data_IF_484894478981
#
_entry.id   IF_484894478981
#
_cell.length_a   1.000
_cell.length_b   1.000
_cell.length_c   1.000
_cell.angle_alpha   90.00
_cell.angle_beta   90.00
_cell.angle_gamma   90.00
#
_symmetry.space_group_name_H-M   'P 1'
#
loop_
_entity.id
_entity.type
_entity.pdbx_description
1 polymer ?
#
# COMPACT_ATOMS: atom_id res chain seq x y z
N UNK A 1 -23.67 -10.00 -17.09
CA UNK A 1 -22.38 -10.98 -17.44
C UNK A 1 -21.84 -10.42 -16.01
N UNK A 2 -21.17 -11.66 -15.39
CA UNK A 2 -20.36 -11.58 -14.23
C UNK A 2 -19.25 -10.78 -14.10
N UNK A 3 -18.67 -9.85 -13.07
CA UNK A 3 -17.29 -9.62 -12.80
C UNK A 3 -16.41 -10.48 -12.00
N UNK A 4 -16.20 -11.65 -12.47
CA UNK A 4 -15.92 -12.75 -11.57
C UNK A 4 -14.07 -13.07 -12.02
N UNK A 5 -13.54 -13.45 -10.18
CA UNK A 5 -11.80 -13.77 -10.66
C UNK A 5 -12.15 -14.81 -9.52
N UNK A 6 -10.80 -15.45 -9.31
CA UNK A 6 -10.31 -15.93 -8.33
C UNK A 6 -8.78 -15.04 -7.73
N UNK A 7 -8.62 -15.21 -6.75
CA UNK A 7 -7.10 -14.88 -6.04
C UNK A 7 -7.03 -15.77 -5.32
N UNK A 8 -5.72 -16.11 -5.10
CA UNK A 8 -4.85 -16.71 -4.70
C UNK A 8 -2.88 -16.70 -4.33
N UNK A 9 -2.62 -17.39 -3.88
CA UNK A 9 -1.17 -17.27 -3.54
C UNK A 9 -0.09 -17.92 -4.35
N UNK A 10 1.24 -17.45 -4.61
CA UNK A 10 2.12 -18.75 -5.21
C UNK A 10 2.32 -19.75 -4.12
N UNK A 11 2.41 -19.68 -3.57
CA UNK A 11 1.95 -20.49 -2.10
C UNK A 11 1.33 -21.60 -2.48
N UNK A 12 -0.05 -21.64 -2.64
CA UNK A 12 -1.24 -22.07 -2.71
C UNK A 12 -0.96 -22.64 -4.04
N UNK A 13 -0.97 -22.18 -4.89
CA UNK A 13 -0.78 -22.81 -6.36
C UNK A 13 -0.27 -23.91 -6.54
N UNK A 14 1.44 -23.51 -5.95
CA UNK A 14 2.17 -24.70 -5.90
C UNK A 14 1.36 -26.21 -4.59
N UNK A 15 0.56 -26.45 -4.18
CA UNK A 15 0.14 -26.88 -3.43
C UNK A 15 -1.04 -27.57 -3.53
N UNK A 16 -2.07 -26.85 -4.34
CA UNK A 16 -3.83 -27.33 -4.40
C UNK A 16 -4.57 -26.49 -3.78
N UNK A 17 -3.60 -25.40 -3.22
CA UNK A 17 -4.22 -24.91 -2.12
C UNK A 17 -5.59 -24.20 -2.05
N UNK A 18 -6.01 -22.90 -0.95
CA UNK A 18 -7.28 -22.13 -1.34
C UNK A 18 -7.01 -20.94 -2.20
N UNK A 19 -8.06 -21.24 -3.03
CA UNK A 19 -8.43 -19.53 -3.33
C UNK A 19 -9.85 -19.14 -3.04
N UNK A 20 -9.80 -17.85 -2.85
CA UNK A 20 -11.15 -17.11 -2.58
C UNK A 20 -11.91 -16.49 -4.42
N UNK A 21 -12.61 -17.17 -4.50
CA UNK A 21 -13.84 -16.49 -5.56
C UNK A 21 -14.45 -15.86 -5.54
N UNK A 22 -14.25 -14.47 -6.43
CA UNK A 22 -15.53 -13.60 -6.58
C UNK A 22 -16.59 -13.35 -7.88
N UNK A 23 -17.93 -13.44 -7.26
CA UNK A 23 -18.44 -13.56 -8.82
C UNK A 23 -19.14 -12.12 -8.91
N UNK A 24 -18.38 -11.09 -8.30
CA UNK A 24 -18.34 -9.45 -8.84
C UNK A 24 -17.13 -8.65 -8.21
N UNK A 25 -16.97 -7.54 -9.12
CA UNK A 25 -15.84 -6.89 -8.41
C UNK A 25 -14.64 -7.69 -8.64
N UNK A 26 -14.22 -8.32 -9.71
CA UNK A 26 -13.19 -9.09 -9.96
C UNK A 26 -12.26 -8.29 -10.70
N UNK A 27 -12.92 -7.09 -10.71
CA UNK A 27 -11.87 -6.32 -12.07
C UNK A 27 -10.35 -5.94 -11.41
N UNK A 28 -9.31 -5.73 -11.88
CA UNK A 28 -7.89 -5.25 -11.41
C UNK A 28 -8.18 -4.06 -10.83
N UNK A 29 -8.98 -3.18 -10.24
CA UNK A 29 -8.89 -1.94 -9.57
C UNK A 29 -9.90 -2.74 -8.55
N UNK A 30 -10.85 -2.80 -8.66
CA UNK A 30 -11.71 -3.48 -7.26
C UNK A 30 -10.70 -4.42 -6.38
N UNK A 31 -10.16 -5.58 -7.38
CA UNK A 31 -9.06 -6.48 -6.52
C UNK A 31 -7.69 -5.63 -6.15
N UNK A 32 -7.34 -5.21 -6.91
CA UNK A 32 -5.83 -4.11 -6.48
C UNK A 32 -6.31 -3.39 -5.36
N UNK A 33 -7.69 -2.73 -4.97
CA UNK A 33 -7.84 -1.84 -4.04
C UNK A 33 -8.44 -2.59 -2.75
N UNK A 34 -8.95 -3.90 -2.80
CA UNK A 34 -9.34 -4.44 -1.48
C UNK A 34 -7.80 -5.27 -0.92
N UNK A 35 -6.60 -5.54 -1.80
CA UNK A 35 -5.35 -5.90 -1.54
C UNK A 35 -4.72 -4.80 -0.60
N UNK A 36 -4.62 -3.71 -1.31
CA UNK A 36 -4.32 -2.43 -0.69
C UNK A 36 -4.70 -1.86 0.51
N UNK A 37 -6.30 -2.21 0.76
CA UNK A 37 -6.72 -1.96 1.84
C UNK A 37 -6.22 -2.84 3.08
N UNK A 38 -6.30 -3.96 2.91
CA UNK A 38 -5.43 -4.78 3.77
C UNK A 38 -4.30 -4.80 4.07
N UNK A 39 -3.49 -4.18 3.21
CA UNK A 39 -2.29 -3.91 3.32
C UNK A 39 -1.99 -2.59 4.19
N UNK A 40 -2.24 -1.66 4.23
CA UNK A 40 -2.67 -0.29 4.81
C UNK A 40 -3.69 -0.43 6.04
N UNK A 41 -4.26 -1.31 6.62
CA UNK A 41 -4.23 -2.19 7.75
C UNK A 41 -3.56 -2.55 8.45
N UNK A 42 -2.45 -2.86 7.67
CA UNK A 42 -1.28 -3.76 8.59
C UNK A 42 -1.64 -5.31 8.64
N UNK A 43 -2.59 -5.57 8.03
CA UNK A 43 -3.00 -7.07 7.83
C UNK A 43 -1.93 -7.96 7.11
N UNK A 44 -1.75 -9.20 7.67
CA UNK A 44 -0.74 -10.08 7.10
C UNK A 44 -0.94 -11.20 6.28
N UNK A 45 -0.41 -11.48 5.30
CA UNK A 45 -1.09 -11.58 3.95
C UNK A 45 -1.01 -13.21 3.81
N UNK A 46 -2.10 -13.58 3.12
CA UNK A 46 -2.41 -14.96 3.19
C UNK A 46 -1.27 -15.84 2.67
N UNK A 47 -0.35 -15.53 2.20
CA UNK A 47 1.12 -16.19 2.47
C UNK A 47 2.34 -16.38 3.55
N UNK A 48 1.53 -15.37 3.95
CA UNK A 48 2.31 -15.39 5.47
C UNK A 48 1.76 -15.60 7.22
N UNK A 49 0.42 -15.66 6.68
CA UNK A 49 -0.48 -16.24 8.06
C UNK A 49 -1.95 -16.70 7.59
N UNK A 50 -1.99 -17.55 8.34
CA UNK A 50 -3.86 -18.42 7.85
C UNK A 50 -4.65 -17.55 8.54
N UNK A 51 -4.66 -16.26 9.09
CA UNK A 51 -5.80 -15.00 8.95
C UNK A 51 -5.55 -14.99 7.61
N UNK A 52 -4.81 -14.38 6.50
CA UNK A 52 -4.67 -13.49 5.76
C UNK A 52 -5.85 -13.72 5.04
N UNK A 53 -6.48 -14.92 4.76
CA UNK A 53 -7.59 -15.12 3.79
C UNK A 53 -9.13 -14.80 4.32
N UNK A 54 -8.62 -14.92 5.67
CA UNK A 54 -10.09 -14.58 6.41
C UNK A 54 -10.09 -13.11 6.63
N UNK A 55 -9.20 -12.45 6.49
CA UNK A 55 -9.03 -10.62 6.90
C UNK A 55 -9.46 -10.50 5.41
N UNK A 56 -8.84 -10.93 4.44
CA UNK A 56 -9.21 -10.47 2.90
C UNK A 56 -10.67 -10.93 3.13
N UNK A 57 -11.37 -11.79 3.05
CA UNK A 57 -12.83 -12.11 2.64
C UNK A 57 -13.63 -11.30 3.70
N UNK A 58 -12.96 -10.72 5.71
CA UNK A 58 -13.52 -9.97 5.77
C UNK A 58 -14.02 -8.60 5.06
N UNK A 59 -12.99 -8.15 4.84
CA UNK A 59 -12.83 -6.77 4.23
C UNK A 59 -13.63 -6.50 2.53
N UNK A 60 -13.60 -7.48 1.41
CA UNK A 60 -14.71 -7.90 0.43
C UNK A 60 -16.09 -7.88 0.94
N UNK A 61 -16.50 -8.77 2.33
CA UNK A 61 -17.78 -9.40 2.64
C UNK A 61 -18.68 -7.98 3.20
N UNK A 62 -17.51 -7.34 4.14
CA UNK A 62 -17.82 -5.81 4.55
C UNK A 62 -18.73 -4.61 3.37
N UNK A 63 -17.67 -4.69 2.13
CA UNK A 63 -18.27 -3.95 1.30
C UNK A 63 -19.00 -4.90 0.37
N UNK A 64 -19.29 -5.86 0.01
CA UNK A 64 -20.29 -6.47 0.06
C UNK A 64 -21.72 -6.47 0.25
N UNK A 65 -21.79 -6.54 1.46
CA UNK A 65 -23.08 -6.30 2.65
C UNK A 65 -23.83 -7.32 2.31
N UNK A 66 -25.13 -7.08 1.88
CA UNK A 66 -26.14 -8.56 2.13
C UNK A 66 -25.79 -9.27 0.87
N UNK A 67 -25.17 -9.06 0.14
CA UNK A 67 -24.72 -9.81 -1.25
C UNK A 67 -24.28 -10.96 -0.98
N UNK A 68 -23.72 -11.31 -0.02
CA UNK A 68 -22.32 -11.90 0.66
C UNK A 68 -22.14 -13.37 -0.21
N UNK A 69 -23.61 -13.57 -0.91
CA UNK A 69 -23.58 -14.52 -1.94
C UNK A 69 -22.04 -14.40 -3.03
N UNK A 70 -21.94 -13.58 -3.22
CA UNK A 70 -20.84 -12.99 -4.58
C UNK A 70 -19.55 -13.51 -4.19
N UNK A 71 -19.37 -14.11 -2.76
CA UNK A 71 -17.80 -14.53 -2.60
C UNK A 71 -17.48 -15.75 -1.97
N UNK A 72 -17.12 -16.46 -2.14
CA UNK A 72 -16.45 -17.94 -1.98
C UNK A 72 -14.89 -18.26 -1.81
N UNK A 73 -15.07 -19.07 -0.31
CA UNK A 73 -13.30 -19.56 -0.22
C UNK A 73 -13.83 -21.09 -0.97
N UNK A 74 -12.30 -22.03 -1.44
CA UNK A 74 -12.44 -23.12 -1.33
C UNK A 74 -11.17 -23.51 -2.22
N UNK A 75 -11.00 -24.63 -2.49
CA UNK A 75 -9.79 -25.58 -2.85
C UNK A 75 -9.91 -24.88 -4.93
N UNK A 76 -8.24 -24.51 -4.99
CA UNK A 76 -8.08 -24.30 -6.30
C UNK A 76 -8.71 -25.26 -7.77
N UNK A 77 -8.63 -26.50 -7.34
CA UNK A 77 -9.09 -27.45 -7.98
C UNK A 77 -11.07 -27.28 -8.23
N UNK A 78 -11.54 -26.80 -7.54
CA UNK A 78 -13.05 -26.70 -7.18
C UNK A 78 -13.93 -25.45 -7.72
N UNK A 79 -12.57 -24.72 -8.00
CA UNK A 79 -12.93 -23.11 -8.32
C UNK A 79 -12.69 -22.57 -9.99
N UNK A 80 -13.80 -22.17 -10.22
CA UNK A 80 -13.68 -21.68 -11.42
C UNK A 80 -12.45 -20.65 -12.11
N UNK A 81 -11.25 -21.03 -11.80
CA UNK A 81 -10.58 -20.15 -11.86
C UNK A 81 -10.61 -19.66 -13.89
N UNK A 82 -10.85 -20.90 -14.60
CA UNK A 82 -11.12 -19.96 -16.30
C UNK A 82 -12.37 -19.44 -16.11
N UNK A 83 -12.42 -18.37 -15.87
CA UNK A 83 -14.06 -18.11 -15.52
C UNK A 83 -14.54 -17.12 -16.79
N UNK A 84 -13.70 -16.42 -17.39
CA UNK A 84 -13.98 -15.89 -19.12
C UNK A 84 -14.53 -14.49 -18.74
N UNK A 85 -13.72 -13.99 -17.32
CA UNK A 85 -13.80 -12.52 -17.10
C UNK A 85 -12.34 -12.39 -16.37
N UNK A 86 -12.16 -12.28 -15.44
CA UNK A 86 -11.08 -11.62 -14.64
C UNK A 86 -9.98 -12.70 -14.82
N UNK A 87 -10.52 -14.20 -14.74
CA UNK A 87 -9.33 -15.58 -14.67
C UNK A 87 -9.09 -15.21 -12.81
N UNK A 88 -7.67 -15.21 -12.65
CA UNK A 88 -7.06 -15.58 -11.69
C UNK A 88 -6.04 -15.00 -11.28
N UNK A 89 -6.22 -14.22 -10.15
CA UNK A 89 -5.05 -13.72 -9.63
C UNK A 89 -4.11 -13.98 -8.85
N UNK A 90 -2.67 -14.01 -8.77
CA UNK A 90 -1.78 -14.89 -8.18
C UNK A 90 -0.89 -13.78 -7.02
N UNK A 91 -0.86 -13.99 -5.80
CA UNK A 91 -0.86 -12.85 -4.50
C UNK A 91 1.03 -13.37 -4.36
N UNK A 92 1.72 -12.51 -4.05
CA UNK A 92 3.22 -12.62 -2.77
C UNK A 92 2.78 -11.39 -2.17
N UNK A 93 2.67 -11.87 -0.98
CA UNK A 93 2.11 -10.76 0.10
C UNK A 93 0.75 -9.96 0.04
N UNK A 94 0.80 -9.10 -0.28
CA UNK A 94 -0.46 -7.98 -1.03
C UNK A 94 -0.06 -7.79 -2.26
N UNK A 95 0.61 -8.32 -3.07
CA UNK A 95 0.71 -7.51 -4.36
C UNK A 95 0.26 -8.77 -5.18
N UNK A 96 -0.36 -8.60 -6.43
CA UNK A 96 -0.39 -9.25 -7.33
C UNK A 96 1.13 -9.23 -8.70
N UNK A 97 1.35 -10.20 -8.12
CA UNK A 97 2.71 -11.08 -9.35
C UNK A 97 2.51 -11.50 -10.89
N UNK A 98 1.04 -12.31 -10.40
CA UNK A 98 0.55 -12.77 -12.11
C UNK A 98 -0.67 -12.90 -12.32
N UNK A 99 -1.27 -12.95 -13.11
CA UNK A 99 -2.82 -13.39 -13.72
C UNK A 99 -2.68 -14.41 -14.50
N UNK A 100 -3.51 -15.40 -14.19
CA UNK A 100 -3.31 -16.46 -15.23
C UNK A 100 -5.20 -15.95 -15.93
N UNK A 101 -5.79 -17.09 -16.65
CA UNK A 101 -6.56 -16.86 -17.39
C UNK A 101 -7.60 -16.01 -17.93
N UNK A 102 -6.93 -14.60 -17.24
CA UNK A 102 -7.73 -13.61 -18.16
C UNK A 102 -7.98 -13.53 -20.30
N UNK A 103 -8.86 -13.39 -20.38
CA UNK A 103 -9.30 -13.52 -21.68
C UNK A 103 -9.71 -11.85 -22.18
N UNK A 104 -10.64 -11.26 -21.28
CA UNK A 104 -11.14 -10.03 -21.71
C UNK A 104 -9.99 -9.03 -21.55
N UNK A 105 -10.78 -7.75 -21.62
CA UNK A 105 -10.51 -6.19 -21.84
C UNK A 105 -10.40 -5.79 -19.84
N UNK A 106 -9.44 -4.94 -19.68
CA UNK A 106 -9.37 -4.33 -18.16
C UNK A 106 -10.38 -3.73 -18.24
N UNK A 107 -11.18 -4.11 -17.23
CA UNK A 107 -12.33 -3.01 -16.88
C UNK A 107 -12.09 -2.14 -15.75
N UNK A 108 -12.03 -0.81 -16.04
CA UNK A 108 -11.22 0.11 -14.74
C UNK A 108 -12.43 1.06 -14.66
N UNK A 109 -13.12 0.87 -13.67
CA UNK A 109 -14.60 1.71 -13.55
C UNK A 109 -14.26 2.79 -12.24
N UNK A 110 -13.42 2.60 -11.18
CA UNK A 110 -13.18 2.90 -10.41
C UNK A 110 -12.12 3.80 -10.49
N UNK A 111 -12.47 5.37 -9.91
CA UNK A 111 -11.18 6.13 -9.04
C UNK A 111 -10.25 5.42 -7.81
N UNK A 112 -9.42 5.27 -7.55
CA UNK A 112 -8.73 4.40 -6.76
C UNK A 112 -8.99 4.81 -5.57
N UNK A 113 -9.15 5.98 -4.99
CA UNK A 113 -9.33 6.77 -3.91
C UNK A 113 -10.81 6.98 -3.08
N UNK A 114 -11.33 7.08 -4.21
CA UNK A 114 -12.81 6.72 -4.25
C UNK A 114 -13.07 5.83 -3.52
N UNK A 115 -12.54 4.54 -3.98
CA UNK A 115 -13.37 3.30 -4.01
C UNK A 115 -12.44 3.00 -2.63
N UNK A 116 -11.03 3.22 -2.29
CA UNK A 116 -10.55 2.84 -0.81
C UNK A 116 -11.62 3.52 0.22
N UNK A 117 -11.87 5.05 -0.12
CA UNK A 117 -13.10 5.49 1.07
C UNK A 117 -14.02 5.04 0.95
N UNK A 118 -14.99 4.17 -0.13
CA UNK A 118 -16.22 3.34 0.34
C UNK A 118 -15.65 2.36 0.59
N UNK A 119 -14.79 1.77 0.53
CA UNK A 119 -14.34 0.46 1.26
C UNK A 119 -14.03 0.49 2.79
N UNK A 120 -13.33 1.59 2.88
CA UNK A 120 -13.20 2.14 4.49
C UNK A 120 -14.73 2.28 5.15
N UNK A 121 -15.66 2.60 4.36
CA UNK A 121 -16.64 3.27 5.47
C UNK A 121 -17.94 2.29 5.37
N UNK A 122 -17.42 0.89 4.74
CA UNK A 122 -18.43 -0.10 4.83
C UNK A 122 -17.55 -1.12 5.87
N UNK A 123 -16.79 -1.08 6.42
CA UNK A 123 -15.83 -1.63 7.60
C UNK A 123 -16.72 -1.09 8.98
N UNK A 124 -16.43 -2.43 10.02
CA UNK A 124 -17.11 -1.63 11.25
C UNK A 124 -15.90 -0.45 11.88
N UNK A 125 -16.10 0.35 12.67
CA UNK A 125 -16.00 1.68 12.98
C UNK A 125 -14.80 1.07 13.51
N UNK A 126 -14.62 0.68 14.36
CA UNK A 126 -13.06 0.10 15.03
C UNK A 126 -12.20 -0.11 13.74
N UNK A 127 -12.53 -0.48 12.95
CA UNK A 127 -11.37 -1.21 11.82
C UNK A 127 -11.30 -0.19 10.25
N UNK A 128 -11.76 1.16 10.60
CA UNK A 128 -12.24 1.97 9.33
C UNK A 128 -10.49 2.56 9.61
N UNK A 129 -9.80 2.84 8.42
CA UNK A 129 -8.90 3.92 8.45
C UNK A 129 -9.04 4.89 8.94
N UNK A 130 -10.57 5.81 8.49
CA UNK A 130 -10.87 6.70 8.64
C UNK A 130 -10.34 8.05 7.81
N UNK A 131 -11.27 9.25 7.69
CA UNK A 131 -11.43 9.97 6.51
C UNK A 131 -9.74 10.90 6.39
N UNK A 132 -9.61 11.01 7.94
CA UNK A 132 -8.28 11.97 8.15
C UNK A 132 -6.86 11.09 7.32
N UNK A 133 -6.82 9.61 7.66
CA UNK A 133 -6.07 9.38 7.34
C UNK A 133 -5.94 8.63 5.80
N UNK A 134 -7.01 8.35 5.32
CA UNK A 134 -7.20 8.47 3.69
C UNK A 134 -6.79 9.52 3.19
N UNK A 135 -7.20 10.35 3.27
CA UNK A 135 -6.52 12.35 2.96
C UNK A 135 -5.28 12.19 2.70
N UNK A 136 -4.90 12.33 3.85
CA UNK A 136 -3.16 11.91 4.53
C UNK A 136 -2.27 10.96 3.44
N UNK A 137 -2.90 9.94 3.20
CA UNK A 137 -2.28 8.73 2.24
C UNK A 137 -2.36 9.67 0.61
N UNK A 138 -3.57 9.87 0.27
CA UNK A 138 -3.73 10.74 -1.03
C UNK A 138 -3.33 11.63 -1.46
N UNK A 139 -3.02 12.56 -0.06
CA UNK A 139 -1.98 13.69 -0.59
C UNK A 139 -0.50 13.36 -0.49
N UNK A 140 0.15 12.83 0.50
CA UNK A 140 1.30 12.20 -0.10
C UNK A 140 1.46 11.03 -1.46
N UNK A 141 1.15 10.32 -1.84
CA UNK A 141 0.74 9.79 -3.28
C UNK A 141 0.61 10.77 -4.21
N UNK A 142 -0.13 12.06 -4.53
CA UNK A 142 0.02 12.88 -5.22
C UNK A 142 1.92 14.03 -4.98
N UNK A 143 1.93 14.49 -4.09
CA UNK A 143 3.05 14.54 -3.68
C UNK A 143 4.24 14.28 -3.81
N UNK A 144 4.36 12.53 -3.72
CA UNK A 144 4.97 11.56 -4.25
C UNK A 144 5.52 12.04 -6.09
N UNK A 145 4.01 11.48 -6.80
CA UNK A 145 3.96 12.10 -7.78
C UNK A 145 4.36 13.31 -8.57
N UNK A 146 4.63 14.06 -7.76
CA UNK A 146 5.16 15.77 -8.06
C UNK A 146 6.59 15.74 -7.69
N UNK A 147 7.01 15.20 -6.73
CA UNK A 147 8.37 15.21 -6.14
C UNK A 147 9.04 14.13 -7.08
N UNK A 148 8.71 12.88 -7.60
CA UNK A 148 9.61 11.61 -8.39
C UNK A 148 10.23 12.32 -9.14
N UNK A 149 9.71 13.35 -10.14
CA UNK A 149 10.50 14.13 -10.91
C UNK A 149 11.86 14.64 -10.38
N UNK A 150 11.56 15.68 -9.75
CA UNK A 150 12.85 16.43 -9.00
C UNK A 150 14.00 15.57 -8.36
N UNK A 151 13.07 14.50 -7.81
CA UNK A 151 13.84 13.33 -7.13
C UNK A 151 14.86 12.78 -7.93
N UNK A 152 14.40 11.77 -9.03
CA UNK A 152 14.65 11.12 -9.72
C UNK A 152 16.22 11.75 -10.31
N UNK A 153 15.85 13.32 -10.69
CA UNK A 153 16.59 13.75 -10.97
C UNK A 153 18.22 14.08 -10.12
N UNK A 154 18.10 14.60 -8.74
CA UNK A 154 19.29 14.72 -7.72
C UNK A 154 19.60 13.20 -7.34
N UNK A 155 18.81 12.41 -7.60
CA UNK A 155 19.24 10.79 -7.10
C UNK A 155 20.36 10.85 -8.24
N UNK A 156 20.42 11.04 -9.43
CA UNK A 156 21.08 10.71 -10.88
C UNK A 156 22.44 11.10 -10.24
N UNK A 157 22.12 12.64 -9.79
CA UNK A 157 23.41 13.28 -9.51
C UNK A 157 24.10 12.49 -7.96
N UNK A 158 23.59 11.90 -7.10
CA UNK A 158 24.01 11.88 -6.11
C UNK A 158 24.42 10.29 -6.56
N UNK A 159 24.39 9.69 -7.22
CA UNK A 159 24.96 8.45 -7.82
C UNK A 159 25.80 8.43 -8.21
N UNK A 160 25.91 9.77 -9.17
CA UNK A 160 27.46 9.76 -9.86
C UNK A 160 28.31 10.37 -8.93
N UNK A 161 27.91 11.07 -7.87
CA UNK A 161 28.64 11.05 -6.66
C UNK A 161 29.32 10.05 -6.11
N UNK A 162 28.51 8.88 -5.89
CA UNK A 162 29.22 8.00 -5.53
C UNK A 162 28.45 7.90 -3.99
N UNK A 163 27.48 8.66 -3.82
CA UNK A 163 26.38 8.44 -2.12
C UNK A 163 25.32 7.38 -2.35
N UNK A 164 25.55 6.19 -1.86
CA UNK A 164 24.77 5.39 -1.48
C UNK A 164 23.50 5.30 -0.84
N UNK A 165 22.42 5.19 -1.40
CA UNK A 165 20.92 5.36 -0.65
C UNK A 165 20.87 4.42 0.46
N UNK A 166 19.97 5.16 1.49
CA UNK A 166 20.03 4.16 3.07
C UNK A 166 19.11 5.03 4.03
N UNK A 167 17.78 4.33 4.21
CA UNK A 167 17.18 5.01 5.23
C UNK A 167 17.10 5.64 6.41
N UNK A 168 16.27 6.48 6.65
CA UNK A 168 16.61 7.19 7.96
C UNK A 168 16.87 6.19 9.12
N UNK A 169 17.53 6.73 10.08
CA UNK A 169 18.21 6.64 11.13
C UNK A 169 17.86 6.65 12.16
N UNK A 170 17.38 6.25 13.27
CA UNK A 170 16.92 6.97 14.82
C UNK A 170 18.13 7.33 15.23
N UNK A 171 17.65 8.39 16.28
CA UNK A 171 18.72 9.19 16.96
C UNK A 171 20.15 9.65 15.97
N UNK A 172 19.62 9.76 14.52
CA UNK A 172 20.39 10.42 13.88
C UNK A 172 19.88 11.89 13.39
N UNK A 173 21.04 12.70 13.13
CA UNK A 173 20.82 14.27 12.94
C UNK A 173 20.58 14.86 11.34
N UNK A 174 19.44 15.15 10.85
CA UNK A 174 19.12 15.66 9.85
C UNK A 174 19.36 17.18 9.69
N UNK A 175 19.18 18.15 8.12
CA UNK A 175 18.94 19.40 8.26
C UNK A 175 17.43 19.00 7.21
N UNK A 176 16.56 20.57 7.96
CA UNK A 176 15.67 21.45 6.83
C UNK A 176 15.99 22.17 5.73
N UNK A 177 15.43 22.35 4.91
CA UNK A 177 15.51 23.42 4.34
C UNK A 177 16.13 24.44 4.44
N UNK A 178 16.60 24.59 5.96
CA UNK A 178 16.89 26.56 6.21
C UNK A 178 18.27 26.24 7.24
N UNK A 179 18.90 25.09 6.97
CA UNK A 179 19.97 23.91 7.70
C UNK A 179 19.38 24.18 9.40
N UNK A 180 18.26 24.07 9.76
CA UNK A 180 17.91 23.47 10.87
C UNK A 180 17.68 22.26 11.35
N UNK A 181 18.46 21.82 12.32
CA UNK A 181 19.14 20.26 12.56
C UNK A 181 17.48 20.01 13.40
N UNK A 182 17.20 18.62 12.79
CA UNK A 182 15.76 17.38 13.67
C UNK A 182 16.74 16.41 13.89
N UNK A 183 16.71 15.47 14.55
CA UNK A 183 16.78 14.09 14.37
C UNK A 183 15.25 13.47 14.63
N UNK A 184 15.81 11.98 14.39
CA UNK A 184 14.35 11.02 14.47
C UNK A 184 14.29 10.52 15.23
N UNK A 185 13.16 10.73 15.97
CA UNK A 185 12.81 10.27 17.59
C UNK A 185 12.40 8.31 17.13
N UNK A 186 11.45 8.25 16.37
CA UNK A 186 10.85 7.05 16.29
C UNK A 186 10.46 6.92 14.44
N UNK A 187 10.22 5.68 14.06
CA UNK A 187 9.79 5.12 12.81
C UNK A 187 8.82 4.55 13.16
N UNK A 188 7.81 4.43 12.79
CA UNK A 188 6.24 3.89 11.94
C UNK A 188 6.29 4.01 11.14
N UNK A 189 5.90 1.97 10.31
CA UNK A 189 6.00 1.83 9.31
C UNK A 189 4.62 1.30 9.27
N UNK A 190 4.31 0.99 8.31
CA UNK A 190 2.32 0.11 7.92
C UNK A 190 1.45 0.43 9.47
N UNK A 191 0.25 1.08 9.59
CA UNK A 191 -0.09 1.46 8.18
C UNK A 191 0.00 2.65 7.47
N UNK A 192 1.54 3.69 8.70
CA UNK A 192 0.89 4.95 7.99
C UNK A 192 2.05 5.90 7.97
N UNK A 193 3.10 4.80 7.87
CA UNK A 193 4.03 5.29 7.22
C UNK A 193 4.29 6.37 7.83
N UNK A 194 5.21 6.44 8.82
CA UNK A 194 5.46 7.91 9.74
C UNK A 194 6.77 8.19 10.54
N UNK A 195 7.43 8.66 9.87
CA UNK A 195 8.20 9.54 11.29
C UNK A 195 8.01 10.22 12.65
N UNK A 196 8.42 9.94 13.60
CA UNK A 196 8.61 11.17 14.84
C UNK A 196 9.57 11.56 14.97
N UNK A 197 10.09 13.06 14.62
CA UNK A 197 10.69 13.69 14.62
C UNK A 197 11.03 14.76 15.92
N UNK A 198 12.23 15.47 16.75
CA UNK A 198 12.10 15.95 17.58
C UNK A 198 12.94 17.43 16.80
N UNK A 199 11.88 18.40 16.86
CA UNK A 199 12.60 19.36 16.47
C UNK A 199 12.25 20.87 17.59
N UNK A 200 13.16 21.73 17.54
CA UNK A 200 13.08 22.74 18.37
C UNK A 200 12.64 22.73 19.54
N UNK A 201 12.94 21.21 20.18
CA UNK A 201 12.07 20.59 21.55
C UNK A 201 11.33 20.02 21.66
N UNK A 202 10.48 20.10 20.20
CA UNK A 202 9.12 19.66 20.08
C UNK A 202 9.16 18.19 19.54
N UNK A 203 8.32 17.37 19.67
CA UNK A 203 7.92 16.24 18.98
C UNK A 203 7.04 16.23 17.61
N UNK A 204 7.02 15.88 16.53
CA UNK A 204 6.15 16.37 15.71
C UNK A 204 6.20 14.80 14.89
N UNK A 205 5.02 14.62 14.33
CA UNK A 205 4.63 13.66 13.59
C UNK A 205 4.57 13.88 12.15
N UNK A 206 5.40 13.41 11.24
CA UNK A 206 5.93 13.45 10.01
C UNK A 206 5.46 12.22 9.07
N UNK A 207 4.77 12.72 7.57
CA UNK A 207 4.54 11.59 6.51
C UNK A 207 6.21 11.03 6.23
N UNK A 208 6.50 10.21 6.39
CA UNK A 208 7.52 9.29 5.82
C UNK A 208 7.80 8.30 4.25
N UNK A 209 8.37 8.16 3.43
CA UNK A 209 7.81 7.69 2.45
C UNK A 209 9.47 6.70 1.96
N UNK A 210 9.44 5.78 1.33
CA UNK A 210 10.51 4.83 1.11
C UNK A 210 10.47 4.59 -0.25
N UNK A 211 11.95 5.02 -1.06
CA UNK A 211 12.13 4.85 -2.61
C UNK A 211 12.35 3.30 -2.81
N UNK A 212 12.38 3.21 -4.13
CA UNK A 212 13.03 1.87 -5.09
C UNK A 212 14.02 1.41 -4.29
N UNK A 213 15.46 2.73 -4.48
CA UNK A 213 16.14 2.46 -3.92
C UNK A 213 16.90 1.90 -2.66
N UNK A 214 15.89 2.67 -1.84
CA UNK A 214 16.01 1.97 -0.79
C UNK A 214 16.27 3.94 0.47
N UNK A 215 15.98 5.00 -0.31
CA UNK A 215 16.22 5.68 0.46
C UNK A 215 15.07 6.26 1.16
N UNK A 216 14.58 6.95 1.96
CA UNK A 216 13.77 7.50 2.57
C UNK A 216 13.38 8.85 2.71
N UNK A 217 12.26 9.88 2.55
CA UNK A 217 12.01 11.39 2.63
C UNK A 217 10.76 11.43 3.74
N UNK A 218 10.93 12.54 4.16
CA UNK A 218 10.11 13.28 5.28
C UNK A 218 9.42 14.35 4.80
N UNK A 219 8.25 14.74 5.12
CA UNK A 219 7.61 16.22 4.52
C UNK A 219 7.56 17.12 5.87
N UNK A 220 8.31 18.32 6.18
CA UNK A 220 8.26 18.91 7.60
C UNK A 220 6.99 20.26 7.10
N UNK A 221 5.96 20.17 8.45
CA UNK A 221 5.33 21.08 8.46
C UNK A 221 5.92 22.72 8.18
N UNK A 222 5.20 23.52 7.62
CA UNK A 222 5.91 25.05 7.43
C UNK A 222 7.48 24.62 6.02
N UNK A 223 7.78 23.57 5.58
CA UNK A 223 8.75 23.69 4.74
C UNK A 223 8.39 23.57 3.48
N UNK A 224 7.19 24.08 3.11
CA UNK A 224 6.77 24.72 1.87
C UNK A 224 6.35 23.77 0.64
N UNK A 225 6.73 21.87 1.58
CA UNK A 225 6.24 21.25 0.85
C UNK A 225 7.63 20.51 0.69
N UNK A 226 8.63 20.74 0.64
CA UNK A 226 9.78 20.91 0.38
C UNK A 226 10.19 18.96 0.88
N UNK A 227 10.81 18.23 0.11
CA UNK A 227 10.78 16.77 0.60
C UNK A 227 12.02 17.07 1.12
N UNK A 228 12.62 16.28 2.56
CA UNK A 228 13.77 16.08 3.33
C UNK A 228 14.23 14.43 2.90
N UNK A 229 15.29 14.71 2.55
CA UNK A 229 15.82 13.39 2.22
C UNK A 229 16.86 12.75 3.45
N UNK A 230 16.73 11.28 3.11
CA UNK A 230 17.48 10.87 4.84
C UNK A 230 19.15 10.62 4.43
N UNK A 231 19.51 11.10 3.09
CA UNK A 231 21.05 11.35 2.45
C UNK A 231 21.55 12.85 3.27
N UNK A 232 20.87 13.39 3.74
CA UNK A 232 20.97 14.93 4.57
C UNK A 232 21.23 14.85 6.01
N UNK A 233 22.10 13.66 6.18
CA UNK A 233 22.49 13.72 7.52
C UNK A 233 23.54 14.79 7.76
N UNK A 234 23.54 14.94 8.94
CA UNK A 234 24.56 16.40 9.70
C UNK A 234 25.28 15.09 10.52
N UNK A 235 26.96 14.78 9.44
CA UNK A 235 28.05 14.56 10.70
C UNK A 235 28.20 15.23 12.02
N UNK A 236 27.96 15.19 13.11
CA UNK A 236 28.01 15.82 14.34
C UNK A 236 29.68 15.25 14.81
#
# INVERSE_FOLDING_TARGET
MGNRAVITTEKDMAREGLGIYLHWSGGADSVGAFLEYCDLRGFAAPDKSDYGYSRLCQVIGNFMGTDGNSLGIGKLEELDCDNWDNGMYILNGWKVVARKYFKGQEQNCYDRWEFLKELDSCQPEAQQLGTEMMEALRFHEKRITDVSWNYHYEMSKRKENGISARPFEIGKFYTDCKNRPFNIVRIVDKPYMEAVIEKDCEEITVPRFTWKDGAESIILPGNNGRVIDSMEEVNS
#
